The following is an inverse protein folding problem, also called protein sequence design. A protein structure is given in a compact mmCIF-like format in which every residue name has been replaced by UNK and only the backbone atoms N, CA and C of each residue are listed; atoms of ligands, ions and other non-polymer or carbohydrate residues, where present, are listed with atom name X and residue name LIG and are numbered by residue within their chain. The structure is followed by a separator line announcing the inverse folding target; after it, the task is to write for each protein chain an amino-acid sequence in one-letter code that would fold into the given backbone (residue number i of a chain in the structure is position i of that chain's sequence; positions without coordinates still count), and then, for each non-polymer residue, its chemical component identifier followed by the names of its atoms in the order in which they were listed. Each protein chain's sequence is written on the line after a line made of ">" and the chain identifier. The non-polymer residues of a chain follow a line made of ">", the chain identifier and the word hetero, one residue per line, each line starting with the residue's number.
data_IF_548972749568
#
_entry.id   IF_548972749568
#
_cell.length_a   1.000
_cell.length_b   1.000
_cell.length_c   1.000
_cell.angle_alpha   90.00
_cell.angle_beta   90.00
_cell.angle_gamma   90.00
#
_symmetry.space_group_name_H-M   'P 1'
#
loop_
_entity.id
_entity.type
_entity.pdbx_description
1 polymer ?
#
# COMPACT_ATOMS: atom_id res chain seq x y z
N UNK A 1 4.88 4.14 -20.99
CA UNK A 1 3.81 4.92 -19.47
C UNK A 1 2.62 4.45 -20.58
N UNK A 2 2.44 5.32 -21.22
CA UNK A 2 1.41 5.13 -22.61
C UNK A 2 0.98 3.82 -22.31
N UNK A 3 1.58 2.49 -22.79
CA UNK A 3 0.68 1.49 -22.76
C UNK A 3 -0.08 1.06 -21.56
N UNK A 4 0.31 1.31 -20.53
CA UNK A 4 0.41 0.78 -19.48
C UNK A 4 -0.74 1.69 -19.03
N UNK A 5 -0.77 2.93 -19.28
CA UNK A 5 -2.18 3.44 -18.95
C UNK A 5 -3.61 3.34 -19.81
N UNK A 6 -3.23 3.16 -20.85
CA UNK A 6 -3.94 2.67 -21.67
C UNK A 6 -5.18 1.24 -21.57
N UNK A 7 -4.03 0.47 -21.12
CA UNK A 7 -4.24 -1.17 -20.53
C UNK A 7 -5.55 -0.59 -19.14
N UNK A 8 -5.14 0.26 -18.71
CA UNK A 8 -5.34 0.80 -17.14
C UNK A 8 -6.94 1.03 -17.53
N UNK A 9 -6.91 2.07 -18.37
CA UNK A 9 -8.35 2.68 -19.25
C UNK A 9 -9.34 1.58 -19.51
N UNK A 10 -8.69 0.94 -20.36
CA UNK A 10 -9.44 -0.25 -21.53
C UNK A 10 -10.24 -1.20 -20.38
N UNK A 11 -9.22 -1.63 -19.03
CA UNK A 11 -10.32 -2.43 -18.01
C UNK A 11 -11.28 -1.48 -17.10
N UNK A 12 -10.84 -0.14 -17.08
CA UNK A 12 -11.99 0.92 -16.54
C UNK A 12 -13.27 0.65 -17.43
N UNK A 13 -13.06 1.22 -18.84
CA UNK A 13 -14.39 1.12 -19.82
C UNK A 13 -15.04 -0.37 -19.41
N UNK A 14 -14.36 -1.55 -19.22
CA UNK A 14 -15.02 -2.82 -19.37
C UNK A 14 -15.92 -2.97 -17.34
N UNK A 15 -15.00 -2.26 -16.90
CA UNK A 15 -15.72 -2.16 -15.28
C UNK A 15 -16.87 -0.94 -15.12
N UNK A 16 -16.43 -0.23 -16.20
CA UNK A 16 -17.77 0.89 -16.11
C UNK A 16 -19.18 0.29 -17.18
N UNK A 17 -18.88 -0.68 -18.10
CA UNK A 17 -19.74 -0.93 -18.92
C UNK A 17 -20.92 -2.18 -18.07
N UNK A 18 -19.93 -3.00 -17.49
CA UNK A 18 -20.30 -4.03 -16.24
C UNK A 18 -21.31 -3.78 -15.79
N UNK A 19 -21.10 -1.77 -15.05
CA UNK A 19 -22.26 -1.19 -13.99
C UNK A 19 -23.22 -1.09 -14.60
N UNK A 20 -23.15 -0.33 -16.15
CA UNK A 20 -24.11 0.13 -16.85
C UNK A 20 -25.03 -1.32 -17.23
N UNK A 21 -24.46 -2.38 -17.34
CA UNK A 21 -25.40 -3.87 -17.93
C UNK A 21 -26.10 -4.09 -16.57
N UNK A 22 -25.56 -3.82 -15.10
CA UNK A 22 -26.52 -4.32 -14.40
C UNK A 22 -27.43 -3.01 -13.36
N UNK A 23 -27.42 -1.65 -14.69
CA UNK A 23 -28.49 -0.43 -14.57
C UNK A 23 -27.83 0.07 -12.99
N UNK A 24 -26.33 0.15 -13.26
CA UNK A 24 -26.06 1.79 -12.15
C UNK A 24 -25.12 1.83 -12.33
N UNK A 25 -25.14 2.67 -13.50
CA UNK A 25 -23.88 3.27 -14.17
C UNK A 25 -22.95 4.27 -12.72
N UNK A 26 -22.14 4.20 -12.77
CA UNK A 26 -20.74 4.53 -11.97
C UNK A 26 -19.25 4.18 -12.35
N UNK A 27 -18.75 5.37 -12.76
CA UNK A 27 -17.18 5.17 -12.39
C UNK A 27 -16.35 5.05 -10.76
N UNK A 28 -17.17 5.34 -9.94
CA UNK A 28 -16.47 5.02 -8.82
C UNK A 28 -17.07 3.55 -8.28
N UNK A 29 -18.02 3.09 -9.17
CA UNK A 29 -17.92 1.48 -8.34
C UNK A 29 -17.05 0.60 -9.25
N UNK A 30 -17.00 1.34 -10.98
CA UNK A 30 -15.41 0.98 -11.86
C UNK A 30 -14.58 0.99 -11.01
N UNK A 31 -14.07 1.83 -10.68
CA UNK A 31 -12.79 2.21 -10.25
C UNK A 31 -12.45 1.33 -9.25
N UNK A 32 -13.41 1.07 -7.82
CA UNK A 32 -13.23 -0.11 -7.22
C UNK A 32 -13.34 -1.68 -7.77
N UNK A 33 -14.30 -1.89 -8.62
CA UNK A 33 -14.05 -3.04 -9.05
C UNK A 33 -13.06 -3.64 -9.65
N UNK A 34 -12.09 -2.90 -10.44
CA UNK A 34 -10.61 -2.71 -11.36
C UNK A 34 -9.89 -2.85 -9.99
N UNK A 35 -10.10 -2.29 -8.92
CA UNK A 35 -8.92 -2.05 -7.72
C UNK A 35 -9.03 -3.52 -7.36
N UNK A 36 -10.03 -4.13 -7.17
CA UNK A 36 -10.23 -5.62 -6.38
C UNK A 36 -9.69 -6.40 -7.76
N UNK A 37 -9.76 -6.33 -8.27
CA UNK A 37 -9.36 -7.18 -9.99
C UNK A 37 -7.91 -7.56 -9.83
N UNK A 38 -7.57 -6.33 -10.06
CA UNK A 38 -5.86 -6.04 -10.01
C UNK A 38 -5.52 -6.79 -8.58
N UNK A 39 -5.72 -6.23 -7.61
CA UNK A 39 -5.63 -7.00 -6.21
C UNK A 39 -5.62 -8.40 -5.89
N UNK A 40 -6.68 -9.07 -6.93
CA UNK A 40 -6.90 -10.34 -6.73
C UNK A 40 -5.84 -10.75 -7.72
N UNK A 41 -5.26 -10.83 -8.95
CA UNK A 41 -4.45 -10.74 -10.35
C UNK A 41 -3.18 -10.43 -9.40
N UNK A 42 -2.66 -9.48 -8.64
CA UNK A 42 -1.42 -9.41 -7.52
C UNK A 42 -1.24 -10.04 -6.38
N UNK A 43 -2.46 -10.86 -5.95
CA UNK A 43 -2.81 -11.31 -4.50
C UNK A 43 -1.73 -12.62 -4.14
N UNK A 44 -1.19 -13.36 -5.31
CA UNK A 44 -0.18 -14.20 -4.50
C UNK A 44 1.67 -13.38 -4.60
N UNK A 45 1.66 -13.13 -5.78
CA UNK A 45 2.71 -11.65 -5.59
C UNK A 45 2.72 -11.16 -3.78
N UNK A 46 2.18 -10.48 -3.77
CA UNK A 46 1.79 -9.66 -2.89
C UNK A 46 1.37 -11.00 -0.92
N UNK A 47 1.40 -11.92 -1.41
CA UNK A 47 1.19 -12.64 -0.05
C UNK A 47 2.46 -13.60 -0.04
N UNK A 48 3.82 -13.71 -1.16
CA UNK A 48 5.15 -13.60 -1.13
C UNK A 48 5.88 -12.60 -0.61
N UNK A 49 5.56 -11.69 -1.21
CA UNK A 49 5.76 -9.83 -0.42
C UNK A 49 5.32 -10.30 1.77
N UNK A 50 4.32 -10.14 1.83
CA UNK A 50 3.92 -10.44 3.35
C UNK A 50 4.82 -11.59 3.89
N UNK A 51 5.01 -12.51 3.58
CA UNK A 51 5.63 -13.80 4.09
C UNK A 51 7.10 -13.24 4.35
N UNK A 52 7.85 -12.58 3.22
CA UNK A 52 9.16 -12.22 3.11
C UNK A 52 9.41 -11.21 4.44
N UNK A 53 8.32 -10.11 4.73
CA UNK A 53 8.60 -9.22 5.61
C UNK A 53 8.13 -10.22 6.98
N UNK A 54 7.21 -10.96 7.37
CA UNK A 54 7.25 -11.90 8.27
C UNK A 54 8.73 -12.23 9.00
N UNK A 55 9.52 -13.06 8.00
CA UNK A 55 10.44 -13.08 7.90
C UNK A 55 11.62 -12.33 8.74
N UNK A 56 11.32 -11.26 8.32
CA UNK A 56 12.06 -10.13 8.93
C UNK A 56 11.54 -9.36 10.50
N UNK A 57 10.59 -9.79 10.56
CA UNK A 57 9.69 -9.48 11.76
C UNK A 57 10.26 -10.75 13.28
N UNK A 58 10.59 -11.81 12.60
CA UNK A 58 11.01 -12.70 13.38
C UNK A 58 12.52 -12.78 13.95
N UNK A 59 13.39 -11.92 12.94
CA UNK A 59 14.10 -11.50 13.06
C UNK A 59 14.71 -10.19 14.40
N UNK A 60 13.50 -9.64 14.84
CA UNK A 60 13.80 -8.13 15.30
C UNK A 60 13.90 -8.56 16.91
N UNK A 61 13.90 -9.63 17.75
CA UNK A 61 14.65 -10.09 19.06
C UNK A 61 16.34 -9.87 18.80
N UNK A 62 16.17 -11.03 17.57
CA UNK A 62 17.74 -11.05 17.68
C UNK A 62 18.36 -9.69 17.41
N UNK A 63 17.89 -9.18 16.29
CA UNK A 63 18.70 -7.50 16.48
C UNK A 63 18.27 -6.49 17.05
N UNK A 64 17.72 -6.87 18.25
CA UNK A 64 17.57 -6.23 19.18
C UNK A 64 19.28 -6.25 20.70
N UNK A 65 19.22 -7.79 20.66
CA UNK A 65 20.47 -8.35 21.14
C UNK A 65 21.43 -7.89 20.31
N UNK A 66 21.57 -8.40 19.58
CA UNK A 66 22.95 -8.01 18.55
C UNK A 66 23.20 -6.23 18.83
N UNK A 67 22.23 -5.18 19.04
CA UNK A 67 21.97 -3.82 19.16
C UNK A 67 22.90 -3.56 20.33
N UNK A 68 22.05 -4.31 21.51
CA UNK A 68 22.13 -4.62 22.96
C UNK A 68 23.86 -4.90 23.62
N UNK A 69 24.09 -5.48 22.32
CA UNK A 69 25.95 -6.27 22.77
C UNK A 69 26.85 -5.29 21.64
N UNK A 70 26.52 -4.90 21.25
CA UNK A 70 27.56 -4.17 20.24
C UNK A 70 27.30 -2.22 20.48
N UNK A 71 26.46 -2.00 21.57
CA UNK A 71 26.35 -0.59 21.97
C UNK A 71 27.27 0.24 21.82
N UNK A 72 27.65 0.97 20.59
CA UNK A 72 28.85 1.78 20.30
C UNK A 72 29.91 1.25 19.28
N UNK A 73 29.69 0.48 18.81
CA UNK A 73 30.62 -0.14 17.74
C UNK A 73 29.48 -0.46 16.47
N UNK A 74 29.35 0.44 15.94
CA UNK A 74 28.64 0.58 14.37
C UNK A 74 29.17 -0.37 13.94
N UNK A 75 29.95 -0.26 13.35
CA UNK A 75 31.26 -1.47 12.26
C UNK A 75 30.26 -2.68 12.49
N UNK A 76 31.03 -3.28 13.88
CA UNK A 76 30.30 -4.47 14.40
C UNK A 76 29.12 -4.92 14.52
N UNK A 77 27.96 -4.04 14.65
CA UNK A 77 27.09 -3.79 14.41
C UNK A 77 26.31 -4.71 13.26
N UNK A 78 26.59 -3.83 12.27
CA UNK A 78 26.46 -3.78 10.53
C UNK A 78 26.78 -5.12 10.43
N UNK A 79 28.50 -5.31 10.78
CA UNK A 79 28.82 -6.78 10.37
C UNK A 79 27.81 -7.83 11.22
N UNK A 80 27.79 -8.20 12.17
CA UNK A 80 27.19 -9.25 12.74
C UNK A 80 25.47 -8.84 12.25
N UNK A 81 24.66 -8.20 11.85
CA UNK A 81 23.20 -8.02 11.37
C UNK A 81 23.69 -8.58 9.79
N UNK A 82 24.38 -8.24 8.76
CA UNK A 82 24.59 -8.49 7.92
C UNK A 82 24.67 -10.61 8.17
N UNK A 83 25.62 -10.49 8.95
CA UNK A 83 25.84 -12.24 9.07
C UNK A 83 24.64 -13.06 9.43
N UNK A 84 23.46 -12.44 10.23
CA UNK A 84 21.98 -12.82 11.15
C UNK A 84 21.44 -12.76 9.48
N UNK A 85 20.96 -12.08 8.80
CA UNK A 85 20.49 -12.13 7.58
C UNK A 85 20.75 -13.38 6.84
N UNK A 86 21.94 -13.33 6.73
CA UNK A 86 22.58 -14.37 5.65
C UNK A 86 22.32 -15.76 6.48
N UNK A 87 22.82 -16.34 7.70
CA UNK A 87 22.61 -17.59 7.82
C UNK A 87 20.81 -17.55 8.18
N UNK A 88 20.15 -16.54 8.21
CA UNK A 88 18.73 -16.88 8.64
C UNK A 88 18.10 -16.97 7.04
N UNK A 89 18.48 -16.64 6.08
CA UNK A 89 18.42 -16.62 4.78
C UNK A 89 17.02 -15.39 4.41
N UNK A 90 16.96 -14.56 5.06
CA UNK A 90 16.11 -13.26 4.82
C UNK A 90 16.97 -12.15 4.39
N UNK A 91 15.84 -11.50 3.32
CA UNK A 91 16.52 -10.70 2.30
C UNK A 91 15.88 -9.13 3.04
N UNK A 92 16.76 -8.09 3.73
CA UNK A 92 16.34 -6.95 4.28
C UNK A 92 15.77 -6.04 3.11
N UNK A 93 15.61 -6.11 1.99
CA UNK A 93 15.38 -5.62 0.79
C UNK A 93 14.14 -5.34 0.71
N UNK A 94 13.54 -7.04 1.31
CA UNK A 94 11.85 -7.48 1.26
C UNK A 94 10.84 -6.34 1.67
N UNK A 95 11.59 -5.25 2.80
CA UNK A 95 10.73 -4.47 3.47
C UNK A 95 10.22 -3.28 2.10
N UNK A 96 11.20 -2.65 1.04
CA UNK A 96 10.78 -1.80 0.86
C UNK A 96 10.23 -2.82 -0.84
N UNK A 97 10.39 -3.88 -0.81
CA UNK A 97 9.67 -4.49 -2.40
C UNK A 97 8.24 -4.25 -2.79
N UNK A 98 7.31 -4.34 -1.08
CA UNK A 98 6.14 -3.55 -1.60
C UNK A 98 5.54 -2.21 -2.59
N UNK A 99 6.89 -1.24 -2.20
CA UNK A 99 6.59 0.09 -2.75
C UNK A 99 7.44 0.02 -4.34
N UNK A 100 8.27 -0.45 -4.40
CA UNK A 100 8.96 -0.87 -6.00
C UNK A 100 8.34 -1.28 -6.70
N UNK A 101 7.46 -2.17 -6.43
CA UNK A 101 6.64 -3.31 -7.45
C UNK A 101 5.18 -1.99 -7.36
N UNK A 102 4.43 -1.56 -6.36
CA UNK A 102 3.93 -0.97 -6.69
C UNK A 102 3.48 0.57 -6.94
N UNK A 103 5.09 1.16 -7.19
CA UNK A 103 5.09 2.63 -7.75
C UNK A 103 4.73 2.39 -9.45
N UNK A 104 5.32 1.71 -9.68
CA UNK A 104 4.41 1.76 -11.64
C UNK A 104 3.34 2.01 -12.10
N UNK A 105 2.63 0.57 -11.14
CA UNK A 105 1.30 0.50 -10.93
C UNK A 105 0.30 1.99 -10.72
N UNK A 106 1.30 2.40 -9.55
CA UNK A 106 0.11 3.61 -9.07
C UNK A 106 0.26 4.98 -9.92
N UNK A 107 1.61 4.94 -10.21
CA UNK A 107 1.90 5.75 -11.62
C UNK A 107 1.15 5.70 -12.85
N UNK A 108 0.55 3.93 -13.08
CA UNK A 108 -0.09 3.95 -14.82
C UNK A 108 -1.45 4.27 -14.24
N UNK A 109 -1.69 3.92 -12.90
CA UNK A 109 -3.36 4.15 -12.72
C UNK A 109 -3.58 6.01 -12.47
N UNK A 110 -2.90 6.36 -11.98
CA UNK A 110 -2.37 8.31 -11.96
C UNK A 110 -2.89 8.41 -13.45
N UNK A 111 -1.86 8.28 -14.40
CA UNK A 111 -2.09 8.94 -15.78
C UNK A 111 -3.77 8.18 -16.19
N UNK A 112 -4.06 6.77 -15.84
CA UNK A 112 -4.99 6.72 -16.76
C UNK A 112 -6.44 7.20 -16.08
N UNK A 113 -6.19 7.70 -15.03
CA UNK A 113 -7.60 7.98 -14.26
C UNK A 113 -7.72 9.89 -14.44
N UNK A 114 -6.30 10.20 -14.49
CA UNK A 114 -6.39 12.14 -14.74
C UNK A 114 -7.17 12.29 -16.06
N UNK A 115 -6.37 11.40 -17.06
CA UNK A 115 -6.93 12.01 -18.57
C UNK A 115 -7.74 11.31 -18.82
N UNK A 116 -8.73 10.38 -17.94
CA UNK A 116 -9.63 9.56 -18.12
C UNK A 116 -11.05 11.03 -18.77
N UNK A 117 -11.50 10.24 -20.18
CA UNK A 117 -12.87 11.34 -20.53
C UNK A 117 -13.95 10.76 -19.56
N UNK A 118 -14.25 11.09 -18.02
CA UNK A 118 -15.56 10.57 -17.77
C UNK A 118 -16.84 10.97 -18.33
N UNK A 119 -17.78 10.67 -18.55
CA UNK A 119 -19.17 11.21 -18.53
C UNK A 119 -19.54 11.95 -17.15
N UNK A 120 -19.66 13.29 -17.39
CA UNK A 120 -20.56 14.26 -16.54
C UNK A 120 -21.62 14.00 -15.97
N UNK A 121 -22.33 12.92 -16.40
CA UNK A 121 -23.70 12.36 -15.87
C UNK A 121 -23.67 11.56 -14.53
N UNK A 122 -22.25 10.86 -15.14
CA UNK A 122 -21.54 9.81 -14.01
C UNK A 122 -20.56 9.58 -13.04
N UNK A 123 -19.69 11.08 -13.00
CA UNK A 123 -18.33 10.95 -12.49
C UNK A 123 -18.51 11.67 -11.21
N UNK A 124 -19.67 11.88 -10.73
CA UNK A 124 -20.14 12.08 -8.80
C UNK A 124 -19.75 10.47 -8.65
N UNK A 125 -19.66 10.69 -7.20
CA UNK A 125 -19.58 9.36 -6.80
C UNK A 125 -19.43 9.54 -5.28
N UNK A 126 -20.74 9.13 -3.97
CA UNK A 126 -21.00 9.31 -2.86
C UNK A 126 -21.26 11.19 -2.64
N UNK A 127 -20.07 11.60 -2.04
CA UNK A 127 -19.83 12.89 -1.60
C UNK A 127 -19.40 13.81 -2.67
N UNK A 128 -18.63 12.73 -3.64
CA UNK A 128 -17.58 13.45 -4.47
C UNK A 128 -18.45 14.14 -6.04
N UNK A 129 -17.98 15.35 -6.16
CA UNK A 129 -18.69 16.10 -7.44
C UNK A 129 -17.99 15.74 -9.05
N UNK A 130 -16.40 15.31 -8.72
CA UNK A 130 -16.53 14.48 -9.80
C UNK A 130 -14.92 13.50 -9.39
N UNK A 131 -14.57 12.61 -9.93
CA UNK A 131 -13.88 11.55 -9.84
C UNK A 131 -12.43 11.99 -10.26
N UNK A 132 -12.26 12.97 -11.43
CA UNK A 132 -11.05 13.26 -12.33
C UNK A 132 -10.49 14.61 -11.01
N UNK A 133 -11.19 15.04 -10.18
CA UNK A 133 -10.77 16.42 -9.76
C UNK A 133 -9.94 16.32 -8.24
N UNK A 134 -9.53 16.47 -7.43
CA UNK A 134 -9.12 16.42 -5.60
C UNK A 134 -10.66 16.85 -4.93
N UNK A 135 -10.51 15.79 -3.67
CA UNK A 135 -11.71 16.07 -3.09
C UNK A 135 -11.81 17.56 -2.00
N UNK A 136 -12.67 18.21 -2.31
CA UNK A 136 -12.62 19.72 -1.76
C UNK A 136 -13.16 19.75 -0.53
N UNK A 137 -13.76 18.31 -0.02
CA UNK A 137 -14.31 18.28 1.32
C UNK A 137 -12.78 17.82 2.56
N UNK A 138 -12.13 17.16 1.81
CA UNK A 138 -10.69 16.47 2.32
C UNK A 138 -11.12 15.63 2.93
N UNK A 139 -12.17 15.02 2.56
CA UNK A 139 -12.50 13.16 3.77
C UNK A 139 -11.68 12.27 2.81
N UNK A 140 -11.26 12.29 2.14
CA UNK A 140 -10.31 11.14 1.23
C UNK A 140 -9.05 11.67 1.69
N UNK A 141 -8.08 12.33 1.81
CA UNK A 141 -7.03 12.34 2.06
C UNK A 141 -6.94 11.89 3.46
N UNK A 142 -7.86 12.18 4.39
CA UNK A 142 -7.96 11.98 5.93
C UNK A 142 -8.11 10.61 6.06
N UNK A 143 -8.98 9.61 4.77
CA UNK A 143 -9.67 7.98 5.01
C UNK A 143 -8.00 7.56 4.29
N UNK A 144 -7.09 8.16 3.05
CA UNK A 144 -5.82 7.99 2.96
C UNK A 144 -5.01 7.61 3.85
N UNK A 145 -4.66 8.65 4.63
CA UNK A 145 -3.89 8.63 5.44
C UNK A 145 -4.17 7.51 6.57
N UNK A 146 -5.33 7.55 7.54
CA UNK A 146 -5.87 6.32 8.32
C UNK A 146 -5.95 4.86 7.39
N UNK A 147 -6.08 4.76 6.99
CA UNK A 147 -6.00 3.46 5.98
C UNK A 147 -4.59 3.08 5.85
N UNK A 148 -3.68 3.85 5.30
CA UNK A 148 -2.39 3.73 5.45
C UNK A 148 -1.20 3.41 6.79
N UNK A 149 -1.80 4.41 7.72
CA UNK A 149 -1.36 3.89 9.19
C UNK A 149 -1.34 2.83 9.53
N UNK A 150 -3.31 2.16 9.38
CA UNK A 150 -3.79 0.76 9.92
C UNK A 150 -2.71 -0.04 9.32
N UNK A 151 -2.69 -0.28 8.00
CA UNK A 151 -1.52 -1.15 7.03
C UNK A 151 -0.36 -0.82 7.95
N UNK A 152 0.58 0.24 7.82
CA UNK A 152 1.67 0.10 8.57
C UNK A 152 1.80 -0.33 10.03
N UNK A 153 0.64 -0.03 10.72
CA UNK A 153 1.12 -0.60 12.11
C UNK A 153 0.52 -2.21 12.20
N UNK A 154 0.18 -2.60 11.14
CA UNK A 154 0.10 -4.23 11.28
C UNK A 154 1.01 -4.70 10.81
N UNK A 155 2.15 -3.63 9.74
CA UNK A 155 2.91 -4.56 9.26
C UNK A 155 4.25 -4.15 10.11
N UNK A 156 4.66 -3.24 10.88
CA UNK A 156 5.32 -2.95 12.18
C UNK A 156 5.55 -3.65 13.45
N UNK A 157 5.14 -4.25 13.77
CA UNK A 157 4.37 -4.60 14.91
C UNK A 157 5.02 -3.71 16.29
N UNK A 158 4.44 -3.70 17.38
CA UNK A 158 4.56 -3.24 18.68
C UNK A 158 6.24 -3.14 18.95
N UNK A 159 7.08 -1.75 19.20
CA UNK A 159 8.05 -1.84 18.92
C UNK A 159 8.48 0.10 19.51
N UNK A 160 8.36 -0.29 21.18
CA UNK A 160 8.82 0.75 21.72
C UNK A 160 10.51 0.88 21.63
N UNK A 161 11.07 0.35 21.87
CA UNK A 161 12.15 0.40 22.14
C UNK A 161 13.54 0.57 21.44
N UNK A 162 13.42 1.04 20.46
CA UNK A 162 14.32 0.96 18.96
C UNK A 162 15.15 2.37 19.29
N UNK A 163 16.44 2.30 19.65
CA UNK A 163 17.20 3.46 19.82
C UNK A 163 18.00 3.80 18.37
N UNK A 164 18.20 4.76 18.07
CA UNK A 164 19.19 5.16 16.54
C UNK A 164 18.80 5.18 15.33
N UNK A 165 19.37 5.18 14.19
CA UNK A 165 19.19 5.00 12.97
C UNK A 165 17.65 4.51 12.66
N UNK A 166 17.78 3.37 12.90
CA UNK A 166 16.58 2.35 12.92
C UNK A 166 15.59 2.90 13.61
N UNK A 167 15.61 3.20 14.71
CA UNK A 167 14.25 3.94 15.14
C UNK A 167 13.68 5.03 14.58
N UNK A 168 14.61 5.85 14.00
CA UNK A 168 14.34 6.92 12.73
C UNK A 168 13.54 6.20 11.69
N UNK A 169 14.05 5.47 11.43
CA UNK A 169 13.09 4.63 9.98
C UNK A 169 11.77 3.95 10.42
N UNK A 170 11.66 3.67 11.33
CA UNK A 170 10.36 2.90 11.58
C UNK A 170 9.65 4.45 12.02
N UNK A 171 9.84 5.60 12.93
CA UNK A 171 8.89 6.69 13.21
C UNK A 171 8.80 7.39 11.87
N UNK A 172 9.60 7.36 10.80
CA UNK A 172 9.16 7.54 9.04
C UNK A 172 8.27 6.55 8.59
N UNK A 173 8.33 5.69 8.69
CA UNK A 173 7.19 4.57 8.36
C UNK A 173 5.89 5.03 8.66
N UNK A 174 5.82 4.82 9.83
CA UNK A 174 4.61 4.51 11.01
C UNK A 174 3.59 5.93 10.70
N UNK A 175 4.57 7.15 10.89
CA UNK A 175 3.88 8.57 10.90
C UNK A 175 4.46 9.60 9.97
N UNK A 176 5.19 9.47 9.76
CA UNK A 176 5.56 10.25 8.42
C UNK A 176 4.98 10.18 7.20
N UNK A 177 5.10 9.23 6.77
CA UNK A 177 4.61 8.40 5.12
C UNK A 177 3.07 8.67 5.42
N UNK A 178 2.01 8.07 6.29
CA UNK A 178 0.60 8.34 6.55
C UNK A 178 0.29 9.79 6.21
N UNK A 179 0.76 10.64 6.92
CA UNK A 179 0.59 12.07 7.04
C UNK A 179 1.40 12.19 5.48
N UNK A 180 2.17 12.26 4.58
CA UNK A 180 2.46 12.20 3.44
C UNK A 180 1.47 12.20 2.42
N UNK A 181 0.96 10.72 2.41
CA UNK A 181 0.11 10.01 1.75
C UNK A 181 -1.28 10.84 1.88
N UNK A 182 -1.56 11.43 2.72
CA UNK A 182 -2.61 12.25 3.06
C UNK A 182 -2.80 13.49 2.46
N UNK A 183 -0.98 14.31 2.36
CA UNK A 183 -1.17 15.56 1.94
C UNK A 183 -1.07 15.67 0.55
N UNK A 184 -0.50 14.17 0.19
CA UNK A 184 -0.52 14.33 -1.36
C UNK A 184 -1.88 14.16 -2.15
N UNK A 185 -2.57 13.16 -1.42
CA UNK A 185 -4.28 13.27 -1.48
C UNK A 185 -4.63 14.23 -1.68
N UNK A 186 -4.25 15.94 -1.14
CA UNK A 186 -5.47 16.92 -1.66
C UNK A 186 -4.75 17.34 -2.78
N UNK A 187 -4.28 16.68 -3.56
CA UNK A 187 -3.38 17.30 -4.96
C UNK A 187 -3.91 16.03 -6.16
N UNK A 188 -4.10 15.03 -6.20
CA UNK A 188 -4.76 13.85 -6.66
C UNK A 188 -5.93 13.83 -7.03
N UNK A 189 -6.20 13.40 -7.95
CA UNK A 189 -8.01 13.16 -8.60
C UNK A 189 -8.52 11.90 -7.59
N UNK A 190 -9.56 12.46 -6.79
CA UNK A 190 -10.06 11.57 -5.85
C UNK A 190 -10.44 10.28 -6.16
N UNK A 191 -10.61 9.57 -7.98
CA UNK A 191 -10.61 8.66 -8.34
C UNK A 191 -9.50 7.81 -7.82
N UNK A 192 -8.14 8.44 -7.58
CA UNK A 192 -6.82 7.85 -7.59
C UNK A 192 -6.77 7.57 -5.99
N UNK A 193 -7.34 8.67 -5.27
CA UNK A 193 -7.53 8.31 -3.58
C UNK A 193 -8.64 6.94 -3.27
N UNK A 194 -9.76 6.73 -4.18
CA UNK A 194 -10.23 6.22 -3.75
C UNK A 194 -9.42 4.28 -4.18
N UNK A 195 -8.77 4.50 -5.62
CA UNK A 195 -8.25 3.00 -5.90
C UNK A 195 -7.12 3.04 -4.57
N UNK A 196 -6.70 3.77 -4.01
CA UNK A 196 -5.66 3.68 -2.70
C UNK A 196 -6.19 3.19 -1.66
N UNK A 197 -7.10 3.63 -0.86
CA UNK A 197 -8.06 3.23 0.38
C UNK A 197 -8.37 2.18 -0.14
N UNK A 198 -9.32 1.62 -1.53
CA UNK A 198 -9.80 0.23 -1.66
C UNK A 198 -8.13 -0.76 -1.77
N UNK A 199 -7.09 -0.63 -2.04
CA UNK A 199 -5.99 -1.03 -2.03
C UNK A 199 -5.53 -1.39 -0.50
N UNK A 200 -5.52 -0.60 0.03
CA UNK A 200 -5.32 -0.93 1.34
C UNK A 200 -5.95 -1.72 2.26
N UNK A 201 -7.63 -1.11 2.45
CA UNK A 201 -8.71 -2.10 2.49
C UNK A 201 -8.45 -3.58 2.13
N UNK A 202 -7.95 -3.94 1.00
CA UNK A 202 -7.89 -5.40 0.13
C UNK A 202 -6.50 -6.04 0.95
N UNK A 203 -5.73 -5.11 1.44
CA UNK A 203 -4.36 -5.71 1.61
C UNK A 203 -4.30 -5.77 3.47
N UNK A 204 -5.08 -5.15 3.97
CA UNK A 204 -5.16 -5.54 5.22
C UNK A 204 -6.15 -6.74 5.82
N UNK A 205 -7.42 -7.11 4.51
CA UNK A 205 -8.29 -7.89 4.37
C UNK A 205 -7.32 -9.26 4.05
N UNK A 206 -6.37 -9.30 3.05
CA UNK A 206 -5.54 -10.25 3.00
C UNK A 206 -4.56 -10.90 4.22
N UNK A 207 -4.15 -9.72 4.76
CA UNK A 207 -2.94 -9.85 5.81
C UNK A 207 -4.27 -10.50 6.82
N UNK A 208 -4.98 -10.28 7.56
CA UNK A 208 -5.79 -11.15 8.14
C UNK A 208 -6.46 -12.09 7.85
N UNK A 209 -6.95 -12.43 6.68
CA UNK A 209 -6.70 -14.29 6.48
C UNK A 209 -5.42 -14.96 6.42
N UNK A 210 -4.66 -14.03 5.65
CA UNK A 210 -3.25 -14.50 5.95
C UNK A 210 -2.66 -15.07 7.09
N UNK A 211 -3.09 -14.53 8.09
CA UNK A 211 -2.79 -14.15 9.75
C UNK A 211 -3.76 -15.37 10.52
N UNK A 212 -4.82 -15.69 9.65
CA UNK A 212 -5.81 -16.70 10.72
C UNK A 212 -5.42 -18.04 10.37
N UNK A 213 -5.32 -17.98 8.60
CA UNK A 213 -4.83 -19.74 8.07
C UNK A 213 -3.37 -20.11 8.54
N UNK A 214 -2.90 -19.43 9.37
CA UNK A 214 -1.45 -20.15 9.64
C UNK A 214 -1.61 -19.90 11.38
N UNK A 215 -2.36 -20.26 12.28
CA UNK A 215 -3.00 -20.34 13.60
C UNK A 215 -3.19 -21.56 13.46
N UNK A 216 -4.36 -21.73 12.43
CA UNK A 216 -5.08 -23.60 12.38
C UNK A 216 -4.26 -24.26 11.78
N UNK A 217 -3.18 -24.39 11.39
CA UNK A 217 -1.77 -25.03 10.67
C UNK A 217 -1.10 -25.08 11.60
#
# INVERSE_FOLDING_TARGET
>A
MDVLSGIMSTFLDYCYAFTQSVGYPSYGIAIIMLTIIIKLVLSPLTAKQIRSMEGMQLLQPKIKELQKKYKGNQKKMQEEMSKLYREMGVNPLSGCLPILIQMPFLVSIFYALRSYPYDPAYESFLWLSSLGQPDETYILPVLSALSTFLIQKQMTGAQPDAEGPQAMQQKIMKVAMPLFIGWISLTFPSGLVIYWIISNVFQGAQQMIMGRLKKEN
#
